data_IF_421743954749
#
_entry.id   IF_421743954749
#
_cell.length_a   1.000
_cell.length_b   1.000
_cell.length_c   1.000
_cell.angle_alpha   90.00
_cell.angle_beta   90.00
_cell.angle_gamma   90.00
#
_symmetry.space_group_name_H-M   'P 1'
#
loop_
_entity.id
_entity.type
_entity.pdbx_description
1 polymer ?
#
# COMPACT_ATOMS: atom_id res chain seq x y z
N UNK A 1 3.45 24.79 17.16
CA UNK A 1 4.49 23.66 16.90
C UNK A 1 6.20 24.00 17.15
N UNK A 2 6.96 24.43 16.29
CA UNK A 2 7.81 24.46 16.25
C UNK A 2 7.93 25.23 18.01
N UNK A 3 7.86 26.45 17.62
CA UNK A 3 7.70 27.56 19.16
C UNK A 3 7.71 26.91 20.55
N UNK A 4 6.27 25.89 20.49
CA UNK A 4 6.40 24.92 21.66
C UNK A 4 7.17 24.12 22.30
N UNK A 5 8.24 23.82 21.17
CA UNK A 5 9.46 23.15 21.28
C UNK A 5 11.00 23.78 21.72
N UNK A 6 10.71 25.36 21.51
CA UNK A 6 11.60 26.14 21.81
C UNK A 6 12.64 26.18 20.56
N UNK A 7 12.47 25.07 19.34
CA UNK A 7 13.70 25.00 18.55
C UNK A 7 13.08 26.19 17.63
N UNK A 8 14.76 26.86 17.76
CA UNK A 8 14.74 28.11 16.34
C UNK A 8 14.88 27.41 15.17
N UNK A 9 14.29 28.43 13.85
CA UNK A 9 14.58 27.67 12.83
C UNK A 9 15.85 27.25 12.13
N UNK A 10 16.98 27.61 12.32
CA UNK A 10 18.00 27.13 12.51
C UNK A 10 18.60 25.98 13.26
N UNK A 11 18.01 25.73 14.27
CA UNK A 11 18.44 24.16 14.47
C UNK A 11 17.39 23.16 14.40
N UNK A 12 16.23 23.46 13.75
CA UNK A 12 15.15 22.94 13.14
C UNK A 12 15.59 22.16 11.67
N UNK A 13 16.09 23.14 10.91
CA UNK A 13 16.75 23.18 9.72
C UNK A 13 17.88 22.27 9.36
N UNK A 14 18.70 22.43 10.87
CA UNK A 14 19.79 21.16 11.01
C UNK A 14 19.59 20.03 11.15
N UNK A 15 18.56 19.66 11.55
CA UNK A 15 17.93 18.71 11.99
C UNK A 15 16.92 17.50 11.19
N UNK A 16 16.51 18.89 10.15
CA UNK A 16 15.75 18.36 8.82
C UNK A 16 16.80 17.91 7.84
N UNK A 17 18.40 18.75 7.43
CA UNK A 17 19.05 18.41 6.88
C UNK A 17 18.52 19.24 5.43
N UNK A 18 17.61 20.81 6.18
CA UNK A 18 17.38 21.71 4.83
C UNK A 18 17.97 23.02 5.32
N UNK A 19 17.99 23.74 4.79
CA UNK A 19 17.87 25.79 5.11
C UNK A 19 17.26 26.14 5.98
N UNK A 20 17.63 26.99 6.59
CA UNK A 20 16.28 28.05 7.69
C UNK A 20 15.78 28.56 6.63
N UNK A 21 15.64 28.73 5.55
CA UNK A 21 14.38 29.83 4.25
C UNK A 21 13.60 28.40 4.38
N UNK A 22 14.57 27.33 4.17
CA UNK A 22 13.05 26.19 3.61
C UNK A 22 12.71 25.94 5.08
N UNK A 23 12.86 25.75 5.86
CA UNK A 23 11.89 25.96 7.17
C UNK A 23 10.64 27.47 7.24
N UNK A 24 11.16 28.60 6.87
CA UNK A 24 10.30 29.26 7.02
C UNK A 24 9.13 29.04 5.88
N UNK A 25 9.60 28.44 4.61
CA UNK A 25 8.74 28.09 3.20
C UNK A 25 7.84 27.45 4.09
N UNK A 26 8.12 26.50 4.81
CA UNK A 26 7.32 25.38 5.14
C UNK A 26 6.38 25.54 5.96
N UNK A 27 6.94 26.49 7.36
CA UNK A 27 5.70 26.82 7.75
C UNK A 27 4.90 28.47 7.21
N UNK A 28 4.88 29.07 5.99
CA UNK A 28 4.47 30.05 5.27
C UNK A 28 3.45 29.82 4.28
N UNK A 29 3.40 28.04 4.39
CA UNK A 29 2.86 27.20 2.45
C UNK A 29 3.56 27.46 1.56
N UNK A 30 4.39 28.12 1.27
CA UNK A 30 5.22 28.91 0.47
C UNK A 30 5.51 27.36 -0.62
N UNK A 31 5.98 26.24 0.44
CA UNK A 31 6.18 24.76 -0.32
C UNK A 31 6.18 23.77 0.04
N UNK A 32 5.46 22.64 -0.83
CA UNK A 32 5.58 21.41 0.28
C UNK A 32 6.74 20.62 0.38
N UNK A 33 6.93 20.21 1.54
CA UNK A 33 7.82 18.58 1.80
C UNK A 33 7.90 17.74 1.37
N UNK A 34 9.29 16.71 1.18
CA UNK A 34 9.46 15.86 0.95
C UNK A 34 8.60 15.13 1.71
N UNK A 35 8.13 13.58 1.46
CA UNK A 35 7.79 12.35 2.18
C UNK A 35 9.42 12.30 3.23
N UNK A 36 10.35 12.22 3.00
CA UNK A 36 11.34 12.18 4.15
C UNK A 36 11.60 13.06 5.15
N UNK A 37 11.47 14.76 4.81
CA UNK A 37 11.41 15.42 5.42
C UNK A 37 10.16 15.81 6.64
N UNK A 38 8.81 14.89 5.82
CA UNK A 38 7.81 14.85 6.72
C UNK A 38 8.18 14.19 7.47
N UNK A 39 8.53 12.90 7.63
CA UNK A 39 8.67 11.91 8.57
C UNK A 39 9.65 12.49 9.58
N UNK A 40 10.56 13.13 9.34
CA UNK A 40 11.62 13.67 10.38
C UNK A 40 10.64 14.70 11.05
N UNK A 41 9.59 15.84 10.26
CA UNK A 41 9.25 16.72 11.04
C UNK A 41 8.31 16.10 11.72
N UNK A 42 7.44 15.15 11.94
CA UNK A 42 6.67 14.25 12.46
C UNK A 42 7.21 13.72 13.92
N UNK A 43 8.54 13.13 13.57
CA UNK A 43 9.62 12.47 14.80
C UNK A 43 10.28 13.72 15.37
N UNK A 44 10.13 14.69 15.21
CA UNK A 44 10.88 16.10 16.18
C UNK A 44 9.69 16.83 16.81
N UNK A 45 9.07 17.07 16.03
CA UNK A 45 7.38 18.15 16.35
C UNK A 45 6.03 17.22 16.92
N UNK A 46 5.61 15.86 16.56
CA UNK A 46 4.55 14.82 17.20
C UNK A 46 3.84 14.50 15.70
N UNK A 47 2.93 13.76 16.05
CA UNK A 47 2.17 13.24 14.89
C UNK A 47 1.12 14.41 14.30
N UNK A 48 0.95 15.78 14.73
CA UNK A 48 -0.08 16.92 14.87
C UNK A 48 0.61 17.44 13.52
N UNK A 49 1.98 17.61 13.13
CA UNK A 49 2.05 18.44 11.78
C UNK A 49 1.84 18.11 10.95
N UNK A 50 1.10 17.13 10.30
CA UNK A 50 0.51 16.89 9.52
C UNK A 50 -1.02 16.32 10.12
N UNK A 51 -2.10 16.78 9.00
CA UNK A 51 -3.28 16.58 9.13
C UNK A 51 -3.64 15.25 8.67
N UNK A 52 -4.02 14.18 9.59
CA UNK A 52 -4.41 12.76 9.09
C UNK A 52 -5.10 12.40 8.05
N UNK A 53 -4.72 12.19 6.51
CA UNK A 53 -5.85 12.26 5.48
C UNK A 53 -6.73 10.58 5.77
N UNK A 54 -8.02 10.56 5.24
CA UNK A 54 -8.64 9.91 5.48
C UNK A 54 -8.62 9.11 3.77
N UNK A 55 -9.29 7.98 3.90
CA UNK A 55 -9.35 7.27 2.69
C UNK A 55 -10.82 7.92 1.95
N UNK A 56 -11.52 8.66 2.82
CA UNK A 56 -12.77 9.73 2.57
C UNK A 56 -12.21 11.09 2.22
N UNK A 57 -11.84 11.29 2.49
CA UNK A 57 -10.75 12.59 2.29
C UNK A 57 -10.22 12.87 0.83
N UNK A 58 -8.91 11.45 0.64
CA UNK A 58 -8.54 11.27 -0.34
C UNK A 58 -9.74 10.96 -1.74
N UNK A 59 -10.56 10.20 -1.69
CA UNK A 59 -11.31 10.36 -2.96
C UNK A 59 -12.20 11.40 -3.10
N UNK A 60 -12.21 12.27 -2.38
CA UNK A 60 -13.02 13.96 -2.52
C UNK A 60 -11.96 14.89 -3.46
N UNK A 61 -10.35 14.89 -2.85
CA UNK A 61 -9.76 15.50 -3.35
C UNK A 61 -9.20 14.74 -4.58
N UNK A 62 -9.37 13.40 -5.10
CA UNK A 62 -8.88 13.18 -6.31
C UNK A 62 -10.20 12.37 -7.03
N UNK A 63 -11.37 13.09 -7.15
CA UNK A 63 -12.82 12.66 -7.54
C UNK A 63 -12.35 12.07 -9.21
N UNK A 64 -12.32 10.94 -9.34
CA UNK A 64 -11.62 10.25 -10.44
C UNK A 64 -10.14 9.99 -10.74
N UNK A 65 -9.75 9.45 -9.76
CA UNK A 65 -8.03 8.72 -9.97
C UNK A 65 -8.89 8.08 -11.58
N UNK A 66 -7.70 8.32 -12.17
CA UNK A 66 -7.70 7.67 -13.54
C UNK A 66 -7.66 6.25 -13.27
N UNK A 67 -8.12 5.06 -13.64
CA UNK A 67 -8.26 3.71 -13.54
C UNK A 67 -6.66 3.85 -13.86
N UNK A 68 -5.78 2.90 -13.12
CA UNK A 68 -4.12 2.92 -13.46
C UNK A 68 -4.37 2.42 -14.78
N UNK A 69 -3.22 3.20 -15.14
CA UNK A 69 -3.33 2.68 -17.13
C UNK A 69 -2.83 1.13 -16.88
N UNK A 70 -2.91 0.10 -18.13
CA UNK A 70 -2.63 -1.15 -18.30
C UNK A 70 -1.40 -1.24 -17.48
N UNK A 71 -1.55 -1.42 -16.46
CA UNK A 71 -0.06 -1.84 -16.19
C UNK A 71 0.11 -3.73 -16.52
N UNK A 72 0.49 -4.02 -17.48
CA UNK A 72 1.20 -5.14 -17.32
C UNK A 72 1.87 -5.82 -16.65
N UNK A 73 1.78 -6.61 -16.17
CA UNK A 73 2.85 -6.77 -14.99
C UNK A 73 4.04 -7.77 -15.56
N UNK A 74 5.41 -6.95 -15.26
CA UNK A 74 6.30 -8.38 -15.84
C UNK A 74 6.47 -9.96 -15.62
N UNK A 75 5.57 -10.23 -14.57
CA UNK A 75 5.74 -11.12 -13.92
C UNK A 75 4.92 -11.99 -13.91
N UNK A 76 4.93 -13.48 -14.89
CA UNK A 76 4.33 -14.28 -15.81
C UNK A 76 3.05 -15.21 -14.80
N UNK A 77 3.25 -15.56 -13.40
CA UNK A 77 2.38 -15.90 -12.40
C UNK A 77 1.07 -14.43 -11.97
N UNK A 78 1.66 -13.60 -11.74
CA UNK A 78 0.68 -12.05 -11.38
C UNK A 78 0.20 -12.33 -13.00
N UNK A 79 0.52 -12.20 -13.68
CA UNK A 79 -0.71 -12.33 -15.11
C UNK A 79 -1.36 -13.12 -15.26
N UNK A 80 -1.30 -14.53 -15.04
CA UNK A 80 -1.78 -15.76 -14.77
C UNK A 80 -2.90 -15.27 -13.87
N UNK A 81 -2.46 -14.89 -12.33
CA UNK A 81 -3.55 -14.73 -12.00
C UNK A 81 -4.62 -13.78 -12.36
N UNK A 82 -4.36 -12.67 -12.30
CA UNK A 82 -5.00 -11.56 -12.51
C UNK A 82 -6.05 -11.96 -13.52
N UNK A 83 -5.29 -12.63 -14.79
CA UNK A 83 -6.47 -13.35 -16.03
C UNK A 83 -7.14 -14.32 -15.67
N UNK A 84 -6.92 -14.98 -14.61
CA UNK A 84 -7.80 -16.14 -14.45
C UNK A 84 -8.80 -15.69 -13.28
N UNK A 85 -9.08 -14.75 -12.54
CA UNK A 85 -9.57 -13.90 -11.67
C UNK A 85 -10.82 -13.22 -12.65
N UNK A 86 -9.98 -12.46 -13.38
CA UNK A 86 -10.81 -11.83 -14.61
C UNK A 86 -12.01 -12.90 -15.10
N UNK A 87 -11.37 -13.68 -15.51
CA UNK A 87 -12.03 -14.81 -16.28
C UNK A 87 -13.53 -15.13 -15.25
N UNK A 88 -13.25 -15.26 -13.68
CA UNK A 88 -14.03 -15.40 -13.13
C UNK A 88 -14.77 -14.70 -12.58
N UNK A 89 -14.97 -13.72 -13.34
CA UNK A 89 -15.78 -12.16 -12.95
C UNK A 89 -15.15 -11.01 -11.95
N UNK A 90 -13.45 -11.45 -11.92
CA UNK A 90 -13.14 -10.01 -11.06
C UNK A 90 -12.61 -8.89 -11.90
N UNK A 91 -12.17 -7.83 -11.62
CA UNK A 91 -12.08 -6.70 -12.38
C UNK A 91 -10.42 -6.42 -11.55
N UNK A 92 -9.49 -6.69 -12.55
CA UNK A 92 -7.86 -7.00 -11.94
C UNK A 92 -7.41 -5.06 -12.02
N UNK A 93 -6.72 -5.03 -11.30
CA UNK A 93 -5.85 -3.52 -11.03
C UNK A 93 -4.53 -3.65 -10.95
N UNK A 94 -3.05 -3.50 -11.63
CA UNK A 94 -2.02 -3.65 -11.46
C UNK A 94 -1.31 -2.85 -10.71
N UNK A 95 -0.16 -2.63 -10.12
CA UNK A 95 0.40 -1.14 -9.26
C UNK A 95 2.09 -1.44 -9.60
N UNK A 96 2.52 -0.54 -9.60
CA UNK A 96 3.94 0.01 -9.65
C UNK A 96 4.81 0.34 -8.59
N UNK A 97 4.06 1.29 -7.92
CA UNK A 97 4.51 1.88 -6.99
C UNK A 97 3.54 2.04 -5.36
N UNK A 98 3.60 0.79 -5.08
CA UNK A 98 2.16 0.45 -3.77
C UNK A 98 2.95 -0.43 -2.96
N UNK A 99 2.39 -0.83 -1.87
CA UNK A 99 2.82 -1.51 -0.79
C UNK A 99 2.28 -3.12 -1.13
N UNK A 100 1.20 -3.14 -2.21
CA UNK A 100 0.60 -4.19 -2.96
C UNK A 100 1.18 -3.89 -4.35
N UNK A 101 0.87 -5.22 -5.33
CA UNK A 101 1.23 -5.34 -6.68
C UNK A 101 0.24 -5.56 -7.32
N UNK A 102 -1.52 -5.70 -6.75
CA UNK A 102 -2.31 -5.72 -7.73
C UNK A 102 -3.47 -5.51 -6.44
N UNK A 103 -4.93 -5.22 -6.90
CA UNK A 103 -5.77 -5.53 -6.69
C UNK A 103 -6.87 -6.01 -7.73
N UNK A 104 -7.60 -7.04 -6.99
CA UNK A 104 -8.51 -7.16 -7.19
C UNK A 104 -10.20 -7.04 -6.58
N UNK A 105 -11.31 -6.81 -7.46
CA UNK A 105 -12.85 -6.67 -7.06
C UNK A 105 -13.52 -7.27 -7.67
N UNK A 106 -14.26 -8.09 -7.38
CA UNK A 106 -15.41 -8.54 -7.46
C UNK A 106 -16.66 -7.63 -8.88
N UNK A 107 -17.09 -7.93 -10.00
CA UNK A 107 -17.61 -7.52 -11.09
C UNK A 107 -19.68 -7.50 -9.88
N UNK A 108 -19.37 -8.55 -9.34
CA UNK A 108 -20.84 -8.41 -9.09
C UNK A 108 -21.38 -8.29 -7.06
N UNK A 109 -20.09 -7.86 -6.74
CA UNK A 109 -20.16 -6.96 -5.04
C UNK A 109 -19.36 -6.67 -4.66
N UNK A 110 -18.82 -6.61 -3.43
CA UNK A 110 -18.52 -5.50 -2.99
C UNK A 110 -17.16 -6.59 -2.12
N UNK A 111 -16.85 -7.33 -2.55
CA UNK A 111 -15.32 -8.43 -2.57
C UNK A 111 -14.32 -7.61 -2.80
N UNK A 112 -13.39 -7.78 -2.49
CA UNK A 112 -12.48 -7.26 -2.71
C UNK A 112 -10.79 -8.00 -2.07
N UNK A 113 -9.91 -7.89 -3.17
CA UNK A 113 -8.29 -8.40 -2.38
C UNK A 113 -7.56 -7.65 -2.75
N UNK A 114 -6.25 -7.77 -2.33
CA UNK A 114 -5.08 -6.89 -2.33
C UNK A 114 -4.30 -8.81 -2.74
N UNK A 115 -3.49 -8.15 -3.60
CA UNK A 115 -2.32 -9.40 -4.06
C UNK A 115 -0.99 -8.79 -3.42
N UNK A 116 -0.01 -9.52 -3.21
CA UNK A 116 1.65 -9.10 -3.16
C UNK A 116 2.17 -10.00 -3.15
N UNK A 117 3.66 -9.90 -3.99
CA UNK A 117 4.62 -10.87 -4.65
C UNK A 117 5.52 -10.61 -2.94
N UNK A 118 6.20 -11.96 -2.55
CA UNK A 118 6.92 -12.26 -1.97
C UNK A 118 8.20 -12.99 -1.89
N UNK A 119 9.20 -12.42 -2.64
CA UNK A 119 10.52 -13.18 -2.12
C UNK A 119 11.77 -13.30 -1.60
N UNK A 120 12.93 -13.94 -1.72
CA UNK A 120 13.80 -13.53 -0.66
C UNK A 120 14.71 -12.52 -0.25
N UNK A 121 14.33 -11.62 -1.27
CA UNK A 121 14.86 -10.20 -1.46
C UNK A 121 13.40 -9.65 -0.92
N UNK A 122 12.50 -9.88 -0.85
CA UNK A 122 11.09 -8.86 -0.43
C UNK A 122 11.81 -8.63 1.24
N UNK A 123 11.94 -7.20 1.92
CA UNK A 123 11.83 -7.39 3.21
C UNK A 123 10.81 -7.38 4.06
N UNK A 124 10.92 -7.97 5.24
CA UNK A 124 9.62 -7.82 5.93
C UNK A 124 8.53 -6.90 5.92
N UNK A 125 9.29 -5.97 6.19
CA UNK A 125 8.31 -4.61 6.29
C UNK A 125 7.53 -4.27 5.46
N UNK A 126 7.64 -4.76 3.38
CA UNK A 126 6.90 -4.73 2.54
C UNK A 126 5.87 -5.89 2.99
N UNK A 127 5.62 -6.28 3.41
CA UNK A 127 4.54 -7.78 3.78
C UNK A 127 3.81 -6.77 5.00
N UNK A 128 4.29 -6.16 6.12
CA UNK A 128 3.47 -5.42 7.01
C UNK A 128 2.79 -4.26 6.50
N UNK A 129 3.86 -3.58 5.37
CA UNK A 129 3.13 -2.32 4.75
C UNK A 129 1.52 -3.19 3.96
N UNK A 130 1.89 -3.86 2.93
CA UNK A 130 0.92 -4.59 2.52
C UNK A 130 -0.47 -5.38 3.41
N UNK A 131 -0.26 -5.73 4.86
CA UNK A 131 -0.84 -5.86 5.68
C UNK A 131 -2.10 -4.83 5.96
N UNK A 132 -1.40 -3.97 6.47
CA UNK A 132 -1.91 -2.82 7.06
C UNK A 132 -2.57 -1.88 5.94
N UNK A 133 -2.01 -1.68 4.56
CA UNK A 133 -3.28 -1.48 3.87
C UNK A 133 -4.51 -2.56 3.20
N UNK A 134 -4.05 -3.75 3.56
CA UNK A 134 -5.29 -4.42 2.83
C UNK A 134 -6.08 -4.41 4.20
N UNK A 135 -6.16 -4.10 5.05
CA UNK A 135 -6.86 -4.04 6.81
C UNK A 135 -7.58 -2.85 6.81
N UNK A 136 -6.42 -1.58 6.02
CA UNK A 136 -7.56 -0.13 6.05
C UNK A 136 -8.41 -0.41 5.07
N UNK A 137 -8.23 -0.90 4.03
CA UNK A 137 -9.17 -0.91 2.86
C UNK A 137 -10.26 -2.20 2.31
N UNK A 138 -10.00 -2.87 4.26
CA UNK A 138 -11.20 -3.99 3.97
C UNK A 138 -10.72 -5.02 3.10
N UNK A 139 -9.66 -5.24 2.86
CA UNK A 139 -9.05 -6.35 1.64
C UNK A 139 -8.53 -7.89 2.30
N UNK A 140 -8.75 -8.87 1.71
CA UNK A 140 -7.85 -9.91 1.98
C UNK A 140 -6.46 -9.88 1.41
N UNK A 141 -5.79 -10.16 2.22
CA UNK A 141 -4.48 -10.13 1.31
C UNK A 141 -4.49 -11.47 1.05
N UNK A 142 -3.60 -11.44 -0.24
CA UNK A 142 -2.89 -12.71 -0.81
C UNK A 142 -1.24 -12.63 -1.60
N UNK A 143 -0.75 -13.34 -0.71
CA UNK A 143 0.79 -13.46 -0.80
C UNK A 143 1.06 -14.49 -1.84
N UNK A 144 1.74 -13.90 -2.98
CA UNK A 144 2.68 -15.06 -3.71
C UNK A 144 3.86 -15.27 -3.49
N UNK A 145 4.01 -16.63 -3.19
CA UNK A 145 5.57 -16.91 -2.65
C UNK A 145 6.27 -17.93 -3.37
N UNK A 146 8.13 -17.74 -3.35
CA UNK A 146 8.42 -18.93 -3.77
C UNK A 146 8.50 -20.03 -3.05
N UNK A 147 8.43 -20.18 -1.78
CA UNK A 147 8.49 -21.45 -1.29
C UNK A 147 6.98 -22.16 -1.28
N UNK A 148 7.38 -23.64 -1.52
CA UNK A 148 6.58 -24.66 -1.41
C UNK A 148 5.64 -25.26 0.37
N UNK A 149 6.37 -24.85 1.48
CA UNK A 149 6.54 -24.72 2.32
C UNK A 149 5.84 -23.93 3.44
N UNK A 150 4.75 -23.99 3.90
CA UNK A 150 4.32 -23.14 4.97
C UNK A 150 4.21 -21.47 5.41
N UNK A 151 4.47 -20.49 4.36
CA UNK A 151 3.44 -19.49 4.99
C UNK A 151 1.95 -20.07 5.40
N UNK A 152 1.73 -20.62 6.23
CA UNK A 152 0.51 -21.47 7.33
C UNK A 152 -0.37 -19.49 7.20
N UNK A 153 -1.45 -19.85 6.98
CA UNK A 153 -2.77 -19.12 6.85
C UNK A 153 -2.05 -18.15 8.70
N UNK A 154 -1.32 -16.74 8.35
CA UNK A 154 -1.41 -15.72 9.18
C UNK A 154 -3.23 -15.26 9.12
N UNK A 155 -3.34 -14.98 10.32
CA UNK A 155 -4.21 -14.20 10.47
C UNK A 155 -4.46 -12.90 9.39
N UNK A 156 -3.59 -12.59 9.01
CA UNK A 156 -3.54 -11.29 8.03
C UNK A 156 -3.61 -11.77 6.59
N UNK A 157 -3.31 -12.88 6.37
CA UNK A 157 -3.13 -13.49 4.62
C UNK A 157 -3.41 -14.94 4.40
N UNK A 158 -3.30 -15.03 3.46
CA UNK A 158 -2.98 -16.33 2.80
C UNK A 158 -1.66 -16.38 1.46
N UNK A 159 -1.20 -17.19 1.36
CA UNK A 159 -0.11 -17.51 0.77
C UNK A 159 -0.19 -18.53 -0.18
N UNK A 160 0.40 -18.91 -0.90
CA UNK A 160 -0.14 -19.48 -2.51
C UNK A 160 1.67 -19.44 -3.00
N UNK A 161 2.08 -20.52 -3.49
CA UNK A 161 3.48 -20.71 -4.31
C UNK A 161 2.86 -20.45 -5.34
N UNK A 162 4.13 -19.73 -5.96
CA UNK A 162 4.15 -19.41 -7.42
C UNK A 162 3.54 -20.68 -8.48
N UNK A 163 3.91 -21.52 -8.12
CA UNK A 163 3.86 -22.97 -9.14
C UNK A 163 2.32 -23.45 -8.90
N UNK A 164 1.09 -23.01 -8.35
CA UNK A 164 0.12 -23.56 -7.86
C UNK A 164 -0.91 -22.37 -8.53
N UNK A 165 -0.59 -21.24 -8.61
CA UNK A 165 -1.66 -20.02 -8.87
C UNK A 165 -2.49 -20.37 -10.16
N UNK A 166 -2.10 -21.44 -11.30
CA UNK A 166 -3.33 -22.33 -12.05
C UNK A 166 -4.51 -22.68 -11.01
N UNK A 167 -4.41 -23.76 -10.42
CA UNK A 167 -4.63 -24.53 -9.95
C UNK A 167 -5.57 -24.10 -8.42
N UNK A 168 -4.70 -23.05 -7.76
CA UNK A 168 -5.40 -22.63 -6.44
C UNK A 168 -6.41 -21.15 -6.76
N UNK A 169 -6.62 -20.73 -7.92
CA UNK A 169 -7.89 -19.71 -8.25
C UNK A 169 -8.77 -20.00 -7.60
N UNK A 170 -9.40 -21.17 -7.71
CA UNK A 170 -10.56 -21.50 -6.75
C UNK A 170 -10.29 -21.23 -5.31
N UNK A 171 -9.44 -22.35 -4.75
CA UNK A 171 -8.97 -21.98 -3.37
C UNK A 171 -9.05 -20.10 -2.75
N UNK A 172 -8.57 -19.25 -3.50
CA UNK A 172 -8.50 -18.12 -3.81
C UNK A 172 -9.97 -17.66 -3.60
N UNK A 173 -11.08 -18.04 -4.61
CA UNK A 173 -12.75 -17.79 -4.32
C UNK A 173 -13.11 -18.13 -3.56
N UNK A 174 -12.87 -19.18 -2.60
CA UNK A 174 -13.23 -19.47 -1.21
C UNK A 174 -12.84 -18.62 -0.04
N UNK A 175 -11.55 -18.49 -0.38
CA UNK A 175 -11.14 -17.40 0.81
C UNK A 175 -10.97 -15.86 0.83
N UNK A 176 -11.49 -15.26 -0.31
CA UNK A 176 -12.52 -14.45 -0.75
C UNK A 176 -13.96 -14.15 -0.02
N UNK A 177 -14.47 -15.38 -0.34
CA UNK A 177 -16.09 -15.55 0.24
C UNK A 177 -16.10 -15.81 1.97
N UNK A 178 -15.17 -16.32 2.25
CA UNK A 178 -15.17 -16.34 3.89
C UNK A 178 -15.20 -15.09 4.80
N UNK A 179 -15.90 -14.22 4.22
CA UNK A 179 -15.83 -12.43 4.96
C UNK A 179 -17.36 -12.22 5.13
N UNK A 180 -18.20 -13.09 5.13
CA UNK A 180 -19.81 -12.95 5.17
C UNK A 180 -19.81 -12.90 6.88
#
# INVERSE_FOLDING_TARGET
MREEKRLSRGELAERLGVTPRMVANYEENVCDVTLEVAVRLESILGEEVFEKLSLKALSRMYPGSRLPGEINPKDEYLRLLLSNMERLGFRSYAFSKAPIDAGLKSSSGGRRAAIKRHNEETELRELELAAMVSDETRTKLIVITEMKEGLAVADDYIAIPKGEVGDVSRKILSYIRELE
#
